data_IF_734501967429
#
_entry.id   IF_734501967429
#
_cell.length_a   1.000
_cell.length_b   1.000
_cell.length_c   1.000
_cell.angle_alpha   90.00
_cell.angle_beta   90.00
_cell.angle_gamma   90.00
#
_symmetry.space_group_name_H-M   'P 1'
#
loop_
_entity.id
_entity.type
_entity.pdbx_description
1 polymer ?
#
# COMPACT_ATOMS: atom_id res chain seq x y z
N UNK A 1 -0.17 -9.11 -16.95
CA UNK A 1 1.18 -9.47 -17.58
C UNK A 1 2.35 -9.05 -18.23
N UNK A 2 1.71 -8.26 -18.97
CA UNK A 2 3.41 -7.44 -20.37
C UNK A 2 3.71 -5.97 -19.52
N UNK A 3 2.81 -5.19 -19.04
CA UNK A 3 3.33 -3.73 -19.00
C UNK A 3 4.48 -3.85 -17.88
N UNK A 4 4.50 -4.63 -16.39
CA UNK A 4 5.89 -4.67 -15.42
C UNK A 4 6.80 -5.31 -16.33
N UNK A 5 6.89 -6.66 -17.09
CA UNK A 5 7.93 -6.72 -17.52
C UNK A 5 8.61 -6.37 -18.70
N UNK A 6 7.80 -5.05 -19.36
CA UNK A 6 8.48 -4.28 -20.44
C UNK A 6 9.03 -2.81 -19.59
N UNK A 7 8.42 -2.39 -18.79
CA UNK A 7 9.09 -1.74 -17.65
C UNK A 7 10.33 -2.18 -16.91
N UNK A 8 10.64 -3.30 -16.43
CA UNK A 8 11.97 -3.66 -16.21
C UNK A 8 12.90 -3.90 -17.19
N UNK A 9 12.72 -4.12 -18.25
CA UNK A 9 13.94 -3.97 -19.32
C UNK A 9 14.31 -2.69 -20.34
N UNK A 10 12.99 -1.56 -19.57
CA UNK A 10 13.05 -0.78 -20.53
C UNK A 10 13.55 1.41 -19.58
N UNK A 11 13.25 0.53 -18.12
CA UNK A 11 13.17 1.75 -17.60
C UNK A 11 13.94 1.67 -16.34
N UNK A 12 14.85 2.60 -16.48
CA UNK A 12 16.16 2.90 -15.09
C UNK A 12 15.58 2.40 -13.29
N UNK A 13 15.20 2.20 -12.52
CA UNK A 13 14.92 2.62 -11.36
C UNK A 13 15.25 4.31 -11.27
N UNK A 14 13.56 4.53 -10.50
CA UNK A 14 13.98 5.94 -9.99
C UNK A 14 13.50 6.83 -11.42
N UNK A 15 13.71 6.30 -12.54
CA UNK A 15 12.99 7.46 -13.52
C UNK A 15 11.81 8.35 -13.44
N UNK A 16 12.44 9.61 -12.88
CA UNK A 16 11.15 10.82 -12.77
C UNK A 16 10.00 10.92 -13.57
N UNK A 17 10.50 10.47 -15.03
CA UNK A 17 9.56 10.56 -16.09
C UNK A 17 8.35 9.84 -15.97
N UNK A 18 9.07 8.29 -15.88
CA UNK A 18 8.17 6.90 -15.56
C UNK A 18 7.31 7.31 -14.13
N UNK A 19 7.58 7.42 -13.25
CA UNK A 19 7.51 7.75 -11.93
C UNK A 19 6.06 8.68 -12.16
N UNK A 20 6.04 9.40 -12.63
CA UNK A 20 5.00 11.02 -12.61
C UNK A 20 4.29 10.34 -13.65
N UNK A 21 4.37 9.82 -15.12
CA UNK A 21 3.75 8.91 -15.37
C UNK A 21 3.00 7.75 -15.27
N UNK A 22 3.40 7.18 -14.03
CA UNK A 22 2.61 5.63 -13.33
C UNK A 22 1.84 6.51 -12.04
N UNK A 23 2.11 7.31 -11.39
CA UNK A 23 1.93 8.34 -10.12
C UNK A 23 0.33 9.00 -11.24
N UNK A 24 0.18 9.74 -12.50
CA UNK A 24 -0.76 9.72 -12.67
C UNK A 24 -1.81 8.95 -13.29
N UNK A 25 -1.71 7.80 -13.13
CA UNK A 25 -2.42 6.59 -13.42
C UNK A 25 -3.27 6.22 -12.13
N UNK A 26 -2.59 6.40 -11.21
CA UNK A 26 -3.75 6.37 -9.73
C UNK A 26 -4.55 6.73 -9.73
N UNK A 27 -5.22 8.13 -10.32
CA UNK A 27 -6.33 8.31 -10.80
C UNK A 27 -6.92 8.08 -11.69
N UNK A 28 -6.86 7.05 -12.88
CA UNK A 28 -7.80 6.33 -13.75
C UNK A 28 -9.12 6.32 -12.99
N UNK A 29 -10.29 6.02 -13.86
CA UNK A 29 -11.35 5.75 -13.48
C UNK A 29 -11.68 4.08 -13.64
N UNK A 30 -10.38 3.28 -14.20
CA UNK A 30 -10.60 2.09 -13.96
C UNK A 30 -9.96 1.40 -13.06
N UNK A 31 -10.29 0.76 -11.89
CA UNK A 31 -9.29 0.39 -10.53
C UNK A 31 -8.52 -1.28 -11.77
N UNK A 32 -8.53 -1.72 -12.83
CA UNK A 32 -7.53 -2.72 -13.26
C UNK A 32 -6.80 -1.45 -13.45
N UNK A 33 -6.69 -0.62 -13.97
CA UNK A 33 -5.42 0.38 -14.28
C UNK A 33 -5.11 0.95 -13.30
N UNK A 34 -5.64 1.49 -12.44
CA UNK A 34 -4.81 1.65 -10.68
C UNK A 34 -3.80 0.70 -10.19
N UNK A 35 -4.40 -0.25 -10.36
CA UNK A 35 -3.60 -1.59 -9.74
C UNK A 35 -2.45 -2.39 -10.43
N UNK A 36 -2.37 -2.14 -11.88
CA UNK A 36 -1.03 -2.09 -12.65
C UNK A 36 -0.27 -1.00 -12.85
N UNK A 37 -0.52 0.21 -12.22
CA UNK A 37 0.03 1.53 -12.09
C UNK A 37 1.07 1.39 -10.68
N UNK A 38 -0.02 0.86 -9.42
CA UNK A 38 0.79 -0.02 -8.21
C UNK A 38 1.49 -0.66 -8.86
N UNK A 39 1.31 -2.02 -9.45
CA UNK A 39 2.62 -2.88 -9.74
C UNK A 39 4.00 -2.64 -10.33
N UNK A 40 3.62 -1.69 -11.29
CA UNK A 40 4.72 -1.07 -11.85
C UNK A 40 5.62 -0.04 -11.10
N UNK A 41 5.14 0.53 -10.17
CA UNK A 41 5.43 1.45 -9.42
C UNK A 41 6.39 0.21 -8.75
N UNK A 42 5.98 -0.68 -7.85
CA UNK A 42 6.52 -1.88 -7.15
C UNK A 42 8.23 -1.94 -7.39
N UNK A 43 8.32 -2.12 -9.08
CA UNK A 43 9.27 -2.39 -9.89
C UNK A 43 10.48 -1.47 -10.17
N UNK A 44 9.55 -0.03 -10.72
CA UNK A 44 10.50 1.08 -10.58
C UNK A 44 11.32 2.12 -10.31
N UNK A 45 10.26 1.77 -8.71
CA UNK A 45 11.04 2.42 -8.12
C UNK A 45 12.21 2.83 -7.24
N UNK A 46 12.63 3.71 -6.60
CA UNK A 46 13.74 3.32 -6.02
C UNK A 46 12.78 3.20 -4.01
N UNK A 47 13.52 2.35 -3.44
CA UNK A 47 12.68 1.81 -2.10
C UNK A 47 12.66 3.26 -1.06
N UNK A 48 11.57 3.71 -0.75
CA UNK A 48 11.24 5.12 0.41
C UNK A 48 11.49 5.78 -0.44
N UNK A 49 10.98 6.44 -1.71
CA UNK A 49 10.88 7.57 -2.36
C UNK A 49 9.48 8.01 -2.03
N UNK A 50 9.42 9.16 -1.34
CA UNK A 50 8.51 9.89 -0.23
C UNK A 50 7.16 10.49 -1.51
N UNK A 51 7.53 10.62 -2.55
CA UNK A 51 6.06 10.97 -3.07
C UNK A 51 5.98 9.85 -3.95
N UNK A 52 6.61 8.45 -4.17
CA UNK A 52 5.52 7.12 -4.67
C UNK A 52 4.81 6.62 -3.65
N UNK A 53 5.63 6.54 -2.29
CA UNK A 53 4.94 5.80 -1.15
C UNK A 53 3.83 6.50 -0.83
N UNK A 54 3.79 8.02 -0.40
CA UNK A 54 2.22 8.81 -0.15
C UNK A 54 1.31 8.57 -1.19
N UNK A 55 1.74 8.52 -2.87
CA UNK A 55 0.30 7.94 -3.18
C UNK A 55 0.07 6.77 -3.29
N UNK A 56 1.12 5.98 -3.04
CA UNK A 56 0.72 4.27 -2.82
C UNK A 56 -0.20 4.52 -1.71
N UNK A 57 0.36 4.68 -1.10
CA UNK A 57 -0.27 4.48 0.35
C UNK A 57 -2.26 5.40 0.43
N UNK A 58 -1.91 6.00 -0.42
CA UNK A 58 -3.32 7.25 -0.47
C UNK A 58 -4.40 6.14 -0.96
N UNK A 59 -4.15 4.82 -1.72
CA UNK A 59 -4.71 3.38 -2.63
C UNK A 59 -5.06 2.51 -1.58
N UNK A 60 -4.92 2.77 -0.17
CA UNK A 60 -5.12 2.10 0.98
C UNK A 60 -6.45 2.48 1.48
N UNK A 61 -7.22 3.50 0.67
CA UNK A 61 -8.67 4.34 0.68
C UNK A 61 -9.32 3.77 -0.59
N UNK A 62 -8.77 3.21 -1.38
CA UNK A 62 -9.34 2.62 -2.75
C UNK A 62 -11.05 1.75 -2.74
N UNK A 63 -11.47 2.83 -3.32
CA UNK A 63 -13.20 1.59 -3.95
C UNK A 63 -13.16 0.65 -4.18
N UNK A 64 -12.23 0.05 -4.77
CA UNK A 64 -12.16 -1.40 -5.25
C UNK A 64 -11.00 -2.06 -4.64
N UNK A 65 -11.25 -3.67 -4.13
CA UNK A 65 -10.87 -4.39 -3.47
C UNK A 65 -9.50 -4.90 -4.17
N UNK A 66 -9.85 -5.21 -4.64
CA UNK A 66 -8.29 -5.70 -5.91
C UNK A 66 -7.26 -4.60 -6.04
N UNK A 67 -7.94 -3.24 -5.90
CA UNK A 67 -6.33 -2.09 -6.04
C UNK A 67 -6.04 -1.90 -4.42
N UNK A 68 -7.22 -2.20 -3.23
CA UNK A 68 -6.23 -2.07 -2.29
C UNK A 68 -5.16 -3.46 -1.76
N UNK A 69 -5.62 -4.74 -2.57
CA UNK A 69 -4.99 -5.71 -1.86
C UNK A 69 -3.56 -5.47 -2.95
N UNK A 70 -3.32 -4.91 -3.48
CA UNK A 70 -2.25 -4.97 -4.42
C UNK A 70 -1.14 -3.71 -3.91
N UNK A 71 -1.83 -2.78 -3.47
CA UNK A 71 -1.41 -1.54 -2.50
C UNK A 71 -0.24 -2.55 -1.26
N UNK A 72 -1.08 -3.52 -0.87
CA UNK A 72 -0.60 -4.31 0.63
C UNK A 72 0.57 -5.24 0.14
N UNK A 73 0.16 -5.85 -1.03
CA UNK A 73 1.58 -6.22 -1.92
C UNK A 73 2.75 -5.94 -2.47
N UNK A 74 2.57 -4.45 -2.71
CA UNK A 74 3.57 -3.25 -3.14
C UNK A 74 4.57 -2.66 -2.18
N UNK A 75 3.79 -2.83 -1.02
CA UNK A 75 4.74 -1.69 0.06
C UNK A 75 5.87 -2.40 0.36
N UNK A 76 6.43 -4.02 0.29
CA UNK A 76 7.34 -4.30 0.81
C UNK A 76 8.65 -4.56 -0.19
N UNK A 77 8.42 -3.62 -1.08
CA UNK A 77 8.92 -3.65 -2.68
C UNK A 77 9.05 -1.77 -2.54
N UNK A 78 8.53 -1.71 -1.83
CA UNK A 78 8.35 0.19 -2.51
C UNK A 78 9.47 1.19 -0.93
N UNK A 79 9.12 0.21 0.20
CA UNK A 79 9.65 0.98 1.40
C UNK A 79 10.26 -0.22 2.04
N UNK A 80 11.63 0.20 2.82
CA UNK A 80 12.34 -0.67 3.60
C UNK A 80 11.17 -0.49 5.19
N UNK A 81 11.60 -1.36 5.93
CA UNK A 81 10.85 -1.88 7.04
C UNK A 81 10.85 -1.11 8.34
N UNK A 82 12.53 -0.26 8.39
CA UNK A 82 12.64 0.74 8.78
C UNK A 82 12.07 1.94 8.81
N UNK A 83 11.09 2.43 7.53
CA UNK A 83 10.52 3.30 6.96
C UNK A 83 9.00 3.03 8.01
N UNK A 84 10.14 4.51 9.11
CA UNK A 84 8.51 5.26 10.19
C UNK A 84 7.31 5.75 10.01
N UNK A 85 7.50 6.31 8.56
CA UNK A 85 6.40 7.03 8.08
C UNK A 85 5.39 5.93 7.19
N UNK A 86 5.28 4.61 6.90
CA UNK A 86 5.01 3.42 6.72
C UNK A 86 4.01 3.23 7.42
N UNK A 87 5.05 2.76 8.51
CA UNK A 87 4.44 2.38 9.80
C UNK A 87 3.45 3.24 10.47
N UNK A 88 3.44 4.59 10.72
CA UNK A 88 2.87 5.49 11.57
C UNK A 88 1.55 5.33 10.54
N UNK A 89 1.73 5.85 9.19
CA UNK A 89 0.79 5.69 8.33
C UNK A 89 -0.23 4.35 8.25
N UNK A 90 -0.05 3.11 8.33
CA UNK A 90 -0.66 2.18 8.64
C UNK A 90 -1.25 2.08 9.86
N UNK A 91 -0.28 2.37 10.98
CA UNK A 91 -0.97 2.59 12.50
C UNK A 91 -2.05 3.58 12.75
N UNK A 92 -1.90 4.54 12.14
CA UNK A 92 -3.28 5.61 11.98
C UNK A 92 -3.96 5.19 10.91
N UNK A 93 -3.97 4.18 9.99
CA UNK A 93 -5.06 4.07 9.24
C UNK A 93 -6.07 2.93 9.94
N UNK A 94 -4.96 1.83 10.90
CA UNK A 94 -5.41 1.24 12.03
C UNK A 94 -6.77 1.33 13.05
N UNK A 95 -5.84 2.88 13.61
CA UNK A 95 -6.17 3.67 14.90
C UNK A 95 -7.68 4.63 14.63
N UNK A 96 -7.67 5.42 13.42
CA UNK A 96 -8.05 6.16 12.55
C UNK A 96 -9.77 5.80 12.36
N UNK A 97 -10.50 5.91 13.83
CA UNK A 97 -11.88 5.20 13.39
C UNK A 97 -12.77 6.49 12.81
N UNK A 98 -13.10 5.85 11.65
CA UNK A 98 -14.45 7.63 11.12
C UNK A 98 -15.79 6.39 10.79
N UNK A 99 -16.64 6.92 11.01
CA UNK A 99 -17.95 6.66 10.52
C UNK A 99 -18.60 5.86 9.34
N UNK A 100 -19.20 5.16 9.78
CA UNK A 100 -19.56 3.79 8.35
C UNK A 100 -20.17 4.91 6.82
N UNK A 101 -19.90 4.31 5.83
CA UNK A 101 -19.84 2.81 5.28
C UNK A 101 -18.63 2.26 5.10
N UNK A 102 -17.51 3.04 4.46
CA UNK A 102 -16.71 2.28 4.05
C UNK A 102 -15.55 1.70 4.74
N UNK A 103 -15.61 0.75 5.83
CA UNK A 103 -15.43 0.43 6.96
C UNK A 103 -14.18 -0.69 7.25
N UNK A 104 -14.77 -1.76 6.87
CA UNK A 104 -13.92 -2.94 6.83
C UNK A 104 -12.78 -3.14 6.04
N UNK A 105 -12.89 -2.35 4.84
CA UNK A 105 -12.33 -2.79 3.68
C UNK A 105 -10.97 -2.09 3.99
N UNK A 106 -10.71 -0.99 4.94
CA UNK A 106 -9.26 -0.13 5.02
C UNK A 106 -8.67 -0.90 6.13
N UNK A 107 -9.10 -1.24 7.22
CA UNK A 107 -8.90 -1.96 7.96
C UNK A 107 -8.11 -3.37 7.94
N UNK A 108 -8.63 -3.95 6.95
CA UNK A 108 -8.30 -5.09 6.41
C UNK A 108 -7.03 -4.92 5.50
N UNK A 109 -7.09 -3.90 4.65
CA UNK A 109 -6.29 -3.62 3.63
C UNK A 109 -5.05 -3.24 4.43
N UNK A 110 -4.97 -2.52 5.31
CA UNK A 110 -4.19 -2.03 6.21
C UNK A 110 -3.38 -3.19 7.25
N UNK A 111 -4.71 -4.00 7.55
CA UNK A 111 -3.84 -5.33 8.52
C UNK A 111 -2.90 -6.00 7.87
N UNK A 112 -3.56 -6.28 6.26
CA UNK A 112 -2.70 -7.00 5.58
C UNK A 112 -1.34 -6.79 5.12
N UNK A 113 -1.51 -5.04 4.89
CA UNK A 113 -0.45 -4.32 4.62
C UNK A 113 0.72 -4.55 5.62
N UNK A 114 0.36 -4.39 7.25
CA UNK A 114 1.36 -4.34 7.81
C UNK A 114 2.05 -5.64 8.27
N UNK A 115 1.12 -7.07 7.89
CA UNK A 115 1.80 -8.33 8.05
C UNK A 115 2.83 -8.59 6.83
N UNK A 116 2.51 -8.08 5.73
CA UNK A 116 3.36 -8.39 4.73
C UNK A 116 5.01 -7.49 4.94
N UNK A 117 4.45 -6.14 5.61
CA UNK A 117 5.60 -4.94 5.76
C UNK A 117 6.53 -5.29 6.94
N UNK A 118 6.30 -6.25 7.83
CA UNK A 118 6.84 -6.39 9.57
C UNK A 118 7.66 -7.74 9.14
N UNK A 119 8.72 -7.88 9.87
CA UNK A 119 9.26 -8.83 10.23
C UNK A 119 8.65 -9.51 10.86
N UNK A 120 8.67 -11.12 10.82
CA UNK A 120 7.91 -11.88 11.58
C UNK A 120 8.63 -11.50 12.95
N UNK A 121 7.63 -11.58 14.81
CA UNK A 121 8.35 -10.79 16.17
C UNK A 121 8.27 -9.74 16.05
N UNK A 122 7.45 -8.68 15.16
CA UNK A 122 7.44 -7.38 15.77
C UNK A 122 6.04 -7.19 16.37
N UNK A 123 6.49 -7.28 17.68
CA UNK A 123 5.67 -7.31 18.91
C UNK A 123 4.40 -6.10 19.20
N UNK A 124 5.17 -4.93 18.56
CA UNK A 124 3.91 -3.88 18.52
C UNK A 124 3.22 -4.24 17.25
N UNK A 125 3.44 -4.60 16.37
CA UNK A 125 2.26 -5.14 14.82
C UNK A 125 1.66 -6.08 15.49
N UNK A 126 1.82 -7.34 16.25
CA UNK A 126 1.17 -8.08 16.80
C UNK A 126 0.22 -7.83 17.66
N UNK A 127 0.48 -6.75 18.67
CA UNK A 127 -0.51 -6.32 19.64
C UNK A 127 -1.26 -5.08 18.48
N UNK A 128 -1.18 -4.71 18.15
CA UNK A 128 -1.83 -3.56 17.09
C UNK A 128 -2.84 -4.38 15.79
N UNK A 129 -2.63 -5.87 16.00
CA UNK A 129 -3.38 -6.76 14.91
C UNK A 129 -4.47 -7.00 15.99
N UNK A 130 -3.88 -7.70 17.21
CA UNK A 130 -4.82 -8.19 18.38
C UNK A 130 -5.66 -7.11 18.47
N UNK A 131 -5.68 -5.70 18.73
CA UNK A 131 -6.56 -4.70 19.54
C UNK A 131 -7.66 -4.82 17.72
N UNK A 132 -7.20 -5.21 16.77
CA UNK A 132 -8.09 -4.29 15.66
C UNK A 132 -9.17 -5.78 15.36
N UNK A 133 -8.52 -6.78 15.71
CA UNK A 133 -9.55 -8.62 15.84
C UNK A 133 -10.41 -7.76 16.94
N UNK A 134 -9.83 -7.40 18.41
CA UNK A 134 -10.81 -7.73 19.46
C UNK A 134 -11.80 -6.53 19.36
N UNK A 135 -11.38 -5.56 18.68
CA UNK A 135 -12.51 -4.43 18.19
C UNK A 135 -13.50 -4.96 16.93
N UNK A 136 -13.14 -5.98 16.57
CA UNK A 136 -14.58 -6.65 15.26
C UNK A 136 -15.42 -7.75 16.05
N UNK A 137 -15.16 -7.96 17.58
CA UNK A 137 -15.92 -8.97 18.62
C UNK A 137 -15.48 -8.79 19.86
N UNK A 138 -16.56 -7.74 20.21
CA UNK A 138 -16.45 -7.72 21.84
C UNK A 138 -16.78 -8.67 22.65
N UNK A 139 -16.27 -8.96 23.85
CA UNK A 139 -16.67 -9.94 24.37
C UNK A 139 -18.10 -9.53 24.82
#
# INVERSE_FOLDING_TARGET
FEVTSALEHFAERGDRRVLTALIDRLEDAEGSVRARAISALSVVSEPDDDQVLVQVLGRLLDSESSVRAVVAEALPSLATQENRKVWTYLTQALRNFRPPPQREDLKEAACRALTKFVSHGDVEAIDLIGECIDAEYPQ
#
